data_IF_710039183296
#
_entry.id   IF_710039183296
#
_cell.length_a   1.000
_cell.length_b   1.000
_cell.length_c   1.000
_cell.angle_alpha   90.00
_cell.angle_beta   90.00
_cell.angle_gamma   90.00
#
_symmetry.space_group_name_H-M   'P 1'
#
loop_
_entity.id
_entity.type
_entity.pdbx_description
1 polymer ?
#
# COMPACT_ATOMS: atom_id res chain seq x y z
N UNK A 1 -4.75 13.10 0.80
CA UNK A 1 -5.74 13.49 1.84
C UNK A 1 -7.19 13.68 1.56
N UNK A 2 -7.73 13.63 -0.02
CA UNK A 2 -8.68 13.53 -0.91
C UNK A 2 -9.63 12.64 -0.46
N UNK A 3 -9.59 11.27 -0.07
CA UNK A 3 -10.35 10.14 0.18
C UNK A 3 -10.63 10.06 1.60
N UNK A 4 -9.88 10.83 2.69
CA UNK A 4 -9.96 10.33 3.75
C UNK A 4 -11.31 11.22 4.41
N UNK A 5 -11.39 12.21 3.98
CA UNK A 5 -12.07 13.34 4.56
C UNK A 5 -13.30 13.30 4.00
N UNK A 6 -14.09 11.97 3.09
CA UNK A 6 -15.34 11.84 2.68
C UNK A 6 -15.60 10.61 3.17
N UNK A 7 -15.11 10.30 4.25
CA UNK A 7 -15.67 9.02 5.47
C UNK A 7 -15.52 7.77 4.37
N UNK A 8 -14.49 7.46 3.68
CA UNK A 8 -13.91 6.79 3.07
C UNK A 8 -12.74 5.62 3.49
N UNK A 9 -12.60 4.74 3.69
CA UNK A 9 -11.77 3.78 4.49
C UNK A 9 -10.96 3.84 3.01
N UNK A 10 -9.67 4.09 3.19
CA UNK A 10 -8.73 3.64 1.77
C UNK A 10 -7.59 2.56 2.42
N UNK A 11 -7.66 1.94 1.52
CA UNK A 11 -6.61 0.67 1.58
C UNK A 11 -5.73 0.82 0.19
N UNK A 12 -4.33 0.34 1.06
CA UNK A 12 -3.14 0.94 -0.03
C UNK A 12 -2.49 -0.61 -0.50
N UNK A 13 -2.38 -1.07 -1.62
CA UNK A 13 -1.44 -2.03 -1.43
C UNK A 13 -0.13 -1.87 -2.77
N UNK A 14 1.06 -2.07 -2.19
CA UNK A 14 1.77 -1.75 -2.81
C UNK A 14 2.96 -2.27 -2.32
N UNK A 15 4.70 -2.40 -3.10
CA UNK A 15 6.20 -3.21 -2.22
C UNK A 15 6.05 -1.85 -1.57
N UNK A 16 6.39 -3.16 -0.41
CA UNK A 16 6.45 -1.44 0.98
C UNK A 16 7.83 -1.22 0.92
N UNK A 17 9.20 -1.41 0.45
CA UNK A 17 10.36 -0.94 0.12
C UNK A 17 10.20 0.30 -0.63
N UNK A 18 9.39 0.44 -1.65
CA UNK A 18 9.47 1.39 -2.89
C UNK A 18 8.48 2.05 -2.49
N UNK A 19 7.56 1.94 -1.70
CA UNK A 19 6.35 2.76 -1.47
C UNK A 19 6.78 4.14 -0.33
N UNK A 20 6.54 4.94 -0.57
CA UNK A 20 5.95 6.28 -0.12
C UNK A 20 6.14 6.41 1.05
N UNK A 21 6.53 7.18 2.12
CA UNK A 21 6.45 6.87 3.23
C UNK A 21 4.85 7.56 3.90
N UNK A 22 4.99 8.73 3.48
CA UNK A 22 3.86 9.89 3.36
C UNK A 22 2.52 9.01 2.95
N UNK A 23 2.56 8.03 1.91
CA UNK A 23 1.38 7.42 1.60
C UNK A 23 0.99 6.41 2.68
N UNK A 24 1.97 5.65 3.17
CA UNK A 24 1.79 5.12 4.29
C UNK A 24 0.83 5.20 5.53
N UNK A 25 1.28 6.59 5.89
CA UNK A 25 0.60 7.37 7.03
C UNK A 25 -1.02 7.47 6.65
N UNK A 26 -0.86 8.14 5.20
CA UNK A 26 -2.21 8.62 4.88
C UNK A 26 -3.39 7.44 4.33
N UNK A 27 -2.89 6.32 4.55
CA UNK A 27 -4.22 5.19 4.49
C UNK A 27 -4.61 4.91 5.61
N UNK A 28 -5.49 3.70 5.79
CA UNK A 28 -6.00 2.80 6.91
C UNK A 28 -5.40 2.22 6.92
N UNK A 29 -5.06 1.10 5.80
CA UNK A 29 -4.54 -0.13 5.93
C UNK A 29 -3.87 -0.14 4.50
N UNK A 30 -2.73 -0.54 4.82
CA UNK A 30 -1.36 -1.00 3.94
C UNK A 30 -1.07 -2.44 3.82
N UNK A 31 -0.91 -2.75 2.96
CA UNK A 31 -0.93 -4.16 2.16
C UNK A 31 0.18 -4.28 1.83
N UNK A 32 1.56 -4.68 1.88
CA UNK A 32 2.75 -5.31 1.24
C UNK A 32 2.67 -6.15 0.63
N UNK A 33 3.06 -6.17 -0.75
CA UNK A 33 2.74 -6.84 -2.04
C UNK A 33 4.42 -7.65 -1.42
N UNK A 34 4.88 -7.43 -1.25
CA UNK A 34 6.50 -8.07 -1.07
C UNK A 34 6.68 -8.79 0.01
N UNK A 35 5.56 -9.10 1.32
CA UNK A 35 5.83 -9.74 2.45
C UNK A 35 5.77 -11.39 1.55
N UNK A 36 5.24 -11.72 0.83
CA UNK A 36 5.11 -13.04 -0.07
C UNK A 36 5.64 -12.52 -1.41
N UNK A 37 7.24 -12.61 -0.95
CA UNK A 37 8.26 -12.73 -2.11
C UNK A 37 8.53 -13.40 -3.53
N UNK A 38 7.32 -14.23 -3.54
CA UNK A 38 7.13 -14.78 -4.55
C UNK A 38 5.62 -14.97 -5.75
N UNK A 39 4.91 -14.25 -4.49
CA UNK A 39 3.83 -14.45 -4.79
C UNK A 39 3.07 -13.35 -6.26
N UNK A 40 3.67 -11.85 -5.64
CA UNK A 40 3.38 -10.36 -6.80
C UNK A 40 4.72 -10.64 -7.63
N UNK A 41 5.43 -11.14 -7.27
CA UNK A 41 7.00 -10.45 -7.69
C UNK A 41 7.16 -11.53 -9.27
N UNK A 42 6.88 -10.86 -10.07
CA UNK A 42 7.54 -11.30 -11.98
C UNK A 42 8.67 -11.98 -11.71
N UNK A 43 9.18 -12.89 -11.69
CA UNK A 43 10.11 -13.90 -11.98
C UNK A 43 10.48 -14.01 -13.39
N UNK A 44 11.27 -13.86 -13.80
CA UNK A 44 12.62 -14.27 -15.18
C UNK A 44 12.79 -15.08 -15.55
#
# INVERSE_FOLDING_TARGET
>A
EYLKNQGRRVEVMAFGRSASGKLKEACDEFIDLGEEGGKYVIKR
#
